data_IF_124138724476
#
_entry.id   IF_124138724476
#
_cell.length_a   1.000
_cell.length_b   1.000
_cell.length_c   1.000
_cell.angle_alpha   90.00
_cell.angle_beta   90.00
_cell.angle_gamma   90.00
#
_symmetry.space_group_name_H-M   'P 1'
#
loop_
_entity.id
_entity.type
_entity.pdbx_description
1 polymer ?
#
# COMPACT_ATOMS: atom_id res chain seq x y z
N UNK A 1 -12.87 -5.59 -1.65
CA UNK A 1 -12.49 -6.03 -0.17
C UNK A 1 -13.72 -5.95 1.19
N UNK A 2 -13.90 -4.87 1.16
CA UNK A 2 -14.82 -4.98 2.46
C UNK A 2 -16.20 -5.12 2.76
N UNK A 3 -17.53 -4.57 1.34
CA UNK A 3 -18.69 -5.08 1.02
C UNK A 3 -18.15 -6.58 1.01
N UNK A 4 -17.43 -8.20 -0.14
CA UNK A 4 -17.15 -8.82 0.28
C UNK A 4 -16.90 -9.59 1.39
N UNK A 5 -16.21 -8.78 1.76
CA UNK A 5 -15.79 -9.20 3.76
C UNK A 5 -16.90 -9.52 4.20
N UNK A 6 -17.73 -8.57 4.59
CA UNK A 6 -18.72 -8.17 5.45
C UNK A 6 -20.22 -9.09 4.75
N UNK A 7 -20.17 -9.54 3.81
CA UNK A 7 -21.16 -10.77 3.09
C UNK A 7 -20.77 -11.94 3.74
N UNK A 8 -19.45 -12.33 3.39
CA UNK A 8 -18.56 -13.44 3.93
C UNK A 8 -19.02 -13.24 5.98
N UNK A 9 -18.94 -12.22 6.64
CA UNK A 9 -19.17 -12.44 7.85
C UNK A 9 -20.53 -12.33 7.97
N UNK A 10 -21.57 -11.46 7.60
CA UNK A 10 -23.19 -11.96 7.51
C UNK A 10 -24.04 -13.04 7.49
N UNK A 11 -23.51 -13.62 6.00
CA UNK A 11 -24.34 -14.59 5.49
C UNK A 11 -23.46 -15.46 5.59
N UNK A 12 -22.50 -15.71 6.43
CA UNK A 12 -21.37 -17.00 6.48
C UNK A 12 -21.16 -17.56 5.68
N UNK A 13 -21.17 -17.37 4.29
CA UNK A 13 -20.94 -17.75 3.35
C UNK A 13 -19.59 -18.08 2.93
N UNK A 14 -19.23 -19.94 3.64
CA UNK A 14 -17.86 -20.86 3.34
C UNK A 14 -17.11 -21.08 4.69
N UNK A 15 -17.80 -20.82 5.65
CA UNK A 15 -17.36 -21.33 7.29
C UNK A 15 -17.86 -22.59 7.55
N UNK A 16 -18.24 -23.48 6.72
CA UNK A 16 -19.46 -24.14 7.09
C UNK A 16 -20.52 -24.68 8.03
N UNK A 17 -20.71 -22.87 7.71
CA UNK A 17 -21.74 -22.41 8.32
C UNK A 17 -21.59 -21.53 9.77
N UNK A 18 -20.38 -21.54 10.44
CA UNK A 18 -20.03 -20.81 11.15
C UNK A 18 -19.64 -19.38 11.14
N UNK A 19 -20.47 -18.46 11.22
CA UNK A 19 -20.18 -16.72 11.50
C UNK A 19 -19.08 -16.95 11.83
N UNK A 20 -18.39 -16.46 11.11
CA UNK A 20 -16.74 -15.56 11.95
C UNK A 20 -17.00 -14.54 11.92
N UNK A 21 -17.94 -14.32 13.56
CA UNK A 21 -18.25 -13.19 14.04
C UNK A 21 -16.79 -12.30 14.21
N UNK A 22 -16.88 -11.33 14.98
CA UNK A 22 -15.95 -9.99 15.32
C UNK A 22 -15.30 -10.80 16.61
N UNK A 23 -15.27 -11.58 16.98
CA UNK A 23 -14.47 -12.69 18.13
C UNK A 23 -12.46 -12.37 17.57
N UNK A 24 -12.62 -12.88 16.55
CA UNK A 24 -11.24 -12.94 15.97
C UNK A 24 -10.62 -11.60 16.77
N UNK A 25 -10.71 -10.31 16.24
CA UNK A 25 -10.67 -9.03 16.96
C UNK A 25 -9.85 -9.10 18.15
N UNK A 26 -10.15 -9.72 19.07
CA UNK A 26 -9.79 -9.36 20.50
C UNK A 26 -9.47 -11.11 20.88
N UNK A 27 -9.97 -12.58 20.63
CA UNK A 27 -9.48 -13.85 21.01
C UNK A 27 -8.20 -14.12 21.20
N UNK A 28 -7.58 -13.45 20.18
CA UNK A 28 -5.72 -14.53 20.23
C UNK A 28 -5.50 -12.77 21.15
N UNK A 29 -5.30 -12.83 22.27
CA UNK A 29 -4.60 -11.56 23.28
C UNK A 29 -4.97 -10.58 23.47
N UNK A 30 -6.68 -10.42 23.37
CA UNK A 30 -7.23 -8.83 23.32
C UNK A 30 -6.37 -8.36 22.12
N UNK A 31 -6.70 -6.86 22.39
CA UNK A 31 -6.42 -5.57 21.53
C UNK A 31 -5.02 -5.13 21.58
N UNK A 32 -4.01 -5.71 22.69
CA UNK A 32 -2.74 -5.16 22.78
C UNK A 32 -2.28 -6.73 22.87
N UNK A 33 -2.08 -7.87 22.25
CA UNK A 33 -1.66 -8.89 21.31
C UNK A 33 -0.45 -9.05 22.31
N UNK A 34 0.89 -7.72 22.13
CA UNK A 34 2.14 -7.94 22.19
C UNK A 34 2.38 -6.82 22.80
N UNK A 35 1.55 -5.86 24.08
CA UNK A 35 1.45 -5.26 24.86
C UNK A 35 1.71 -3.60 24.30
N UNK A 36 1.95 -2.70 25.03
CA UNK A 36 2.15 -1.28 24.92
C UNK A 36 3.36 -1.15 23.40
N UNK A 37 4.44 -2.19 23.95
CA UNK A 37 5.24 -1.61 23.00
C UNK A 37 5.16 -2.62 21.22
N UNK A 38 3.81 -3.58 21.57
CA UNK A 38 3.96 -3.79 19.99
C UNK A 38 3.00 -2.59 19.11
N UNK A 39 2.17 -2.00 20.08
CA UNK A 39 1.04 -1.15 19.76
C UNK A 39 2.03 -0.08 18.98
N UNK A 40 3.16 1.00 19.77
CA UNK A 40 3.99 1.52 19.36
C UNK A 40 5.34 1.07 18.04
N UNK A 41 5.21 0.20 17.85
CA UNK A 41 6.09 -0.34 16.92
C UNK A 41 5.07 -0.97 15.93
N UNK A 42 3.73 -1.10 15.86
CA UNK A 42 2.38 -0.93 14.76
C UNK A 42 2.55 0.72 14.13
N UNK A 43 2.61 1.50 14.67
CA UNK A 43 2.44 2.88 14.06
C UNK A 43 3.75 3.16 12.94
N UNK A 44 5.09 2.04 13.15
CA UNK A 44 6.24 2.68 11.91
C UNK A 44 5.61 1.68 11.02
N UNK A 45 4.80 0.82 10.99
CA UNK A 45 4.53 -0.45 9.89
C UNK A 45 3.34 0.88 8.88
N UNK A 46 2.18 1.05 10.23
CA UNK A 46 0.93 2.07 9.68
C UNK A 46 1.95 3.45 8.83
N UNK A 47 2.54 4.39 9.53
CA UNK A 47 3.59 4.80 9.07
C UNK A 47 3.90 5.08 7.40
N UNK A 48 4.45 4.30 7.06
CA UNK A 48 4.90 3.83 6.00
C UNK A 48 3.86 3.44 4.70
N UNK A 49 3.09 2.88 5.41
CA UNK A 49 1.29 2.42 4.91
C UNK A 49 1.36 3.68 4.03
N UNK A 50 1.14 5.00 4.59
CA UNK A 50 1.20 6.50 4.19
C UNK A 50 1.61 7.37 3.79
N UNK A 51 2.97 6.59 2.95
CA UNK A 51 3.99 7.37 1.73
C UNK A 51 3.44 7.59 0.75
N UNK A 52 3.36 8.60 0.20
CA UNK A 52 2.48 8.97 -1.23
C UNK A 52 1.56 9.70 -0.96
N UNK A 53 1.32 10.34 0.16
CA UNK A 53 0.40 11.35 0.22
C UNK A 53 1.03 12.57 -0.07
N UNK A 54 2.52 12.79 0.06
CA UNK A 54 3.07 14.43 -0.12
C UNK A 54 3.00 14.41 -1.49
N UNK A 55 2.64 13.51 -2.64
CA UNK A 55 1.73 13.67 -3.79
C UNK A 55 1.15 15.01 -4.14
N UNK A 56 0.18 15.03 -3.06
CA UNK A 56 -1.28 16.34 -3.39
C UNK A 56 0.03 17.56 -3.44
N UNK A 57 0.59 17.91 -2.51
CA UNK A 57 1.76 18.76 -2.28
C UNK A 57 2.80 19.01 -3.22
N UNK A 58 3.32 18.09 -4.34
CA UNK A 58 3.90 18.21 -5.42
C UNK A 58 2.85 18.52 -6.51
N UNK A 59 1.65 18.31 -6.62
CA UNK A 59 0.77 18.14 -7.92
C UNK A 59 0.03 19.40 -7.56
N UNK A 60 0.12 20.32 -6.40
CA UNK A 60 -0.97 21.50 -5.95
C UNK A 60 -0.39 22.67 -7.07
N UNK A 61 0.66 22.35 -7.32
CA UNK A 61 1.32 23.21 -8.35
C UNK A 61 0.66 23.53 -10.20
N UNK A 62 -0.02 22.08 -10.32
CA UNK A 62 -0.44 21.28 -11.51
C UNK A 62 -1.92 21.43 -11.33
N UNK A 63 -2.79 21.94 -10.28
CA UNK A 63 -3.96 21.63 -10.09
C UNK A 63 -4.98 22.79 -10.60
N UNK A 64 -6.42 22.90 -11.33
CA UNK A 64 -6.24 23.73 -12.31
C UNK A 64 -7.02 24.71 -11.17
N UNK A 65 -7.61 24.27 -10.01
CA UNK A 65 -7.96 25.14 -8.84
C UNK A 65 -7.68 24.60 -7.75
N UNK A 66 -6.43 25.18 -6.85
CA UNK A 66 -5.87 24.70 -5.92
C UNK A 66 -6.22 24.90 -4.65
N UNK A 67 -7.16 26.01 -4.10
CA UNK A 67 -7.90 26.29 -3.29
C UNK A 67 -8.69 25.67 -3.07
N UNK A 68 -9.42 24.85 -3.81
CA UNK A 68 -10.56 23.96 -3.59
C UNK A 68 -10.06 22.78 -3.66
N UNK A 69 -9.43 22.26 -4.81
CA UNK A 69 -8.75 20.60 -5.17
C UNK A 69 -8.51 20.41 -4.13
N UNK A 70 -7.48 21.02 -3.54
CA UNK A 70 -6.07 20.80 -2.52
C UNK A 70 -7.08 20.57 -0.94
N UNK A 71 -7.54 21.34 -0.51
CA UNK A 71 -8.28 21.00 0.67
C UNK A 71 -9.93 19.82 0.38
N UNK A 72 -10.21 19.73 -0.73
CA UNK A 72 -10.98 18.51 -1.19
C UNK A 72 -10.52 17.15 -1.43
N UNK A 73 -8.73 17.07 -1.75
CA UNK A 73 -8.18 15.79 -2.04
C UNK A 73 -7.70 15.28 -0.70
N UNK A 74 -7.12 16.31 0.13
CA UNK A 74 -6.66 16.04 1.78
C UNK A 74 -7.95 15.30 2.33
N UNK A 75 -9.09 16.19 2.31
CA UNK A 75 -10.43 15.47 3.40
C UNK A 75 -10.73 13.89 2.69
N UNK A 76 -11.08 14.09 1.39
CA UNK A 76 -11.14 12.75 1.08
C UNK A 76 -10.18 11.45 0.76
N UNK A 77 -8.45 11.93 1.17
CA UNK A 77 -7.37 11.14 1.54
C UNK A 77 -8.22 10.38 2.55
N UNK A 78 -8.06 10.96 3.51
CA UNK A 78 -8.56 10.76 5.09
C UNK A 78 -9.80 9.62 5.14
N UNK A 79 -10.84 10.10 4.54
CA UNK A 79 -11.70 9.16 4.37
C UNK A 79 -11.80 7.84 4.15
N UNK A 80 -11.24 7.77 2.86
CA UNK A 80 -10.50 6.66 2.19
C UNK A 80 -9.56 5.82 2.93
N UNK A 81 -8.51 6.79 3.61
CA UNK A 81 -7.75 5.66 4.38
C UNK A 81 -8.68 4.83 5.69
N UNK A 82 -9.36 5.69 6.24
CA UNK A 82 -10.16 5.34 7.41
C UNK A 82 -11.03 3.97 7.02
N UNK A 83 -11.82 3.82 5.96
CA UNK A 83 -12.89 3.18 5.34
C UNK A 83 -11.79 1.91 4.58
N UNK A 84 -11.16 2.16 3.99
CA UNK A 84 -10.22 1.49 3.14
C UNK A 84 -9.32 0.35 3.69
N UNK A 85 -8.29 1.37 3.89
CA UNK A 85 -7.25 0.78 5.36
C UNK A 85 -7.90 0.32 6.42
N UNK A 86 -8.21 1.02 7.34
CA UNK A 86 -8.43 0.55 8.73
C UNK A 86 -10.13 -0.41 8.54
N UNK A 87 -10.76 -0.31 7.49
CA UNK A 87 -11.56 -1.29 7.42
C UNK A 87 -11.69 -2.55 6.62
N UNK A 88 -10.62 -2.52 6.23
CA UNK A 88 -10.40 -3.86 5.38
C UNK A 88 -9.30 -4.43 5.96
N UNK A 89 -8.61 -4.13 7.09
CA UNK A 89 -7.94 -4.70 8.28
C UNK A 89 -9.15 -5.23 9.00
N UNK A 90 -9.94 -4.56 9.22
CA UNK A 90 -11.06 -5.29 10.35
C UNK A 90 -11.89 -6.05 9.75
N UNK A 91 -12.23 -6.24 8.37
CA UNK A 91 -12.73 -7.37 8.06
C UNK A 91 -11.84 -8.24 8.08
N UNK A 92 -10.51 -8.51 7.49
CA UNK A 92 -9.95 -9.49 7.82
C UNK A 92 -9.68 -9.99 8.40
N UNK A 93 -9.13 -9.18 9.05
CA UNK A 93 -8.82 -9.47 10.96
C UNK A 93 -9.99 -10.43 11.66
N UNK A 94 -11.53 -9.78 11.70
CA UNK A 94 -12.43 -10.92 11.70
C UNK A 94 -13.32 -12.10 11.07
N UNK A 95 -12.58 -11.96 10.08
CA UNK A 95 -12.46 -13.06 9.10
C UNK A 95 -11.70 -14.63 9.13
N UNK A 96 -10.22 -14.03 9.57
CA UNK A 96 -8.72 -14.83 9.97
C UNK A 96 -8.46 -14.17 10.96
N UNK A 97 -7.76 -14.66 12.20
CA UNK A 97 -7.06 -14.66 13.10
C UNK A 97 -5.78 -14.20 13.00
N UNK A 98 -5.26 -13.20 13.36
CA UNK A 98 -3.74 -12.55 12.90
C UNK A 98 -2.79 -13.47 13.27
N UNK A 99 -2.57 -14.09 14.29
CA UNK A 99 -1.76 -15.25 14.31
C UNK A 99 -1.60 -16.32 13.26
N UNK A 100 -2.87 -16.56 12.45
CA UNK A 100 -2.27 -17.68 11.52
C UNK A 100 -2.46 -16.84 10.07
N UNK A 101 -2.27 -15.68 9.57
CA UNK A 101 -2.39 -15.17 8.30
C UNK A 101 -0.49 -15.22 8.50
N UNK A 102 -0.71 -15.92 7.26
CA UNK A 102 1.12 -16.58 6.40
C UNK A 102 1.88 -15.65 6.06
N UNK A 103 2.86 -15.99 5.87
CA UNK A 103 4.26 -14.90 5.13
C UNK A 103 4.14 -14.84 3.48
N UNK A 104 3.61 -16.02 3.17
CA UNK A 104 3.96 -16.22 1.86
C UNK A 104 2.32 -15.51 1.36
N UNK A 105 2.84 -14.54 0.54
CA UNK A 105 1.72 -13.86 -0.53
C UNK A 105 0.83 -12.92 -0.19
N UNK A 106 0.41 -12.71 -0.63
CA UNK A 106 -0.49 -11.29 -0.29
C UNK A 106 -1.92 -11.86 0.65
N UNK A 107 -1.69 -11.18 2.35
CA UNK A 107 -3.10 -11.61 3.08
C UNK A 107 -4.18 -11.55 2.30
N UNK A 108 -4.69 -10.73 1.93
CA UNK A 108 -6.42 -10.71 1.23
C UNK A 108 -6.11 -12.03 0.54
N UNK A 109 -5.14 -12.23 -0.58
CA UNK A 109 -5.63 -13.04 -1.37
C UNK A 109 -5.71 -14.73 -0.31
N UNK A 110 -4.83 -14.58 0.45
CA UNK A 110 -4.74 -15.77 0.98
C UNK A 110 -6.47 -16.37 2.75
N UNK A 111 -6.73 -14.67 2.73
CA UNK A 111 -7.88 -14.84 3.05
C UNK A 111 -9.09 -15.50 2.52
N UNK A 112 -9.20 -14.89 1.14
CA UNK A 112 -10.53 -15.31 0.24
C UNK A 112 -10.35 -16.55 -0.67
N UNK A 113 -8.88 -17.15 -0.51
CA UNK A 113 -8.49 -18.65 -0.94
C UNK A 113 -8.89 -19.48 0.06
N UNK A 114 -9.14 -19.31 1.46
CA UNK A 114 -8.69 -20.39 2.37
C UNK A 114 -10.76 -20.55 2.88
N UNK A 115 -11.30 -19.08 2.76
CA UNK A 115 -12.73 -18.75 2.50
C UNK A 115 -13.22 -19.36 1.27
N UNK A 116 -12.83 -20.13 0.43
CA UNK A 116 -13.13 -21.59 -0.53
C UNK A 116 -13.99 -20.45 -1.65
N UNK A 117 -13.53 -19.39 -2.17
CA UNK A 117 -13.89 -18.68 -3.45
C UNK A 117 -12.77 -18.80 -3.91
N UNK A 118 -12.00 -19.24 -4.82
CA UNK A 118 -11.00 -19.01 -5.83
C UNK A 118 -11.28 -17.81 -6.90
N UNK A 119 -12.55 -17.54 -7.20
CA UNK A 119 -12.67 -16.98 -8.29
C UNK A 119 -12.47 -15.62 -7.58
N UNK A 120 -12.16 -15.24 -6.60
CA UNK A 120 -12.85 -13.83 -5.62
C UNK A 120 -10.94 -13.40 -5.34
N UNK A 121 -10.45 -14.91 -4.77
CA UNK A 121 -8.69 -14.54 -5.06
C UNK A 121 -8.43 -14.47 -5.81
N UNK A 122 -8.56 -14.44 -7.20
CA UNK A 122 -8.33 -13.98 -8.89
C UNK A 122 -8.32 -12.80 -8.61
N UNK A 123 -9.11 -12.63 -8.65
CA UNK A 123 -9.67 -11.23 -8.95
C UNK A 123 -9.49 -9.78 -7.75
N UNK A 124 -9.31 -10.24 -6.53
CA UNK A 124 -8.13 -9.71 -5.28
C UNK A 124 -6.72 -9.14 -5.99
N UNK A 125 -6.56 -10.13 -6.52
CA UNK A 125 -4.66 -10.29 -6.98
C UNK A 125 -4.76 -9.47 -8.43
N UNK A 126 -5.49 -9.73 -9.24
CA UNK A 126 -5.64 -8.56 -10.52
C UNK A 126 -5.53 -7.38 -9.59
N UNK A 127 -6.67 -6.94 -8.81
CA UNK A 127 -6.95 -5.60 -8.20
C UNK A 127 -5.81 -5.15 -7.59
N UNK A 128 -5.06 -6.15 -6.90
CA UNK A 128 -3.92 -5.52 -6.21
C UNK A 128 -2.54 -4.83 -6.61
N UNK A 129 -2.38 -6.14 -8.06
CA UNK A 129 -1.18 -5.80 -8.85
C UNK A 129 -1.47 -4.15 -10.30
N UNK A 130 -2.78 -4.31 -10.29
CA UNK A 130 -3.14 -2.98 -10.79
C UNK A 130 -2.93 -1.86 -10.10
N UNK A 131 -3.39 -2.23 -8.66
CA UNK A 131 -3.49 -1.01 -7.79
C UNK A 131 -1.94 -0.34 -7.65
N UNK A 132 -1.20 -1.63 -7.59
CA UNK A 132 0.39 -1.28 -7.36
C UNK A 132 1.17 -1.07 -8.64
N UNK A 133 0.28 -1.19 -9.62
CA UNK A 133 0.76 -0.56 -11.02
C UNK A 133 0.79 1.19 -11.06
N UNK A 134 -0.27 1.81 -10.44
CA UNK A 134 -1.01 2.62 -10.26
C UNK A 134 0.15 3.58 -9.66
N UNK A 135 0.16 2.84 -8.41
CA UNK A 135 0.92 3.75 -7.30
C UNK A 135 2.33 4.25 -7.64
N UNK A 136 2.93 3.07 -8.52
CA UNK A 136 4.63 2.86 -9.09
C UNK A 136 4.54 4.44 -10.10
N UNK A 137 3.40 4.38 -11.15
CA UNK A 137 3.64 5.44 -11.91
C UNK A 137 3.26 6.50 -11.19
N UNK A 138 2.74 6.39 -10.30
CA UNK A 138 2.61 7.77 -9.76
C UNK A 138 3.87 8.64 -8.62
N UNK A 139 4.57 7.40 -8.19
CA UNK A 139 5.70 7.50 -7.28
C UNK A 139 6.47 8.35 -8.53
N UNK A 140 6.88 7.68 -9.39
CA UNK A 140 7.82 7.95 -10.43
C UNK A 140 7.84 9.50 -11.08
N UNK A 141 6.59 9.46 -11.19
CA UNK A 141 6.26 11.36 -11.59
C UNK A 141 6.73 12.05 -10.37
N UNK A 142 6.32 11.54 -9.11
CA UNK A 142 6.74 12.40 -7.85
C UNK A 142 8.27 12.82 -7.72
N UNK A 143 9.10 11.55 -8.06
CA UNK A 143 10.14 11.88 -7.99
C UNK A 143 10.93 12.27 -9.49
N UNK A 144 10.63 12.65 -10.06
CA UNK A 144 11.34 13.06 -11.59
C UNK A 144 10.87 14.63 -11.18
N UNK A 145 9.53 14.93 -10.56
CA UNK A 145 9.12 16.66 -10.51
C UNK A 145 10.25 16.97 -9.02
N UNK A 146 10.53 16.17 -8.13
CA UNK A 146 11.78 16.61 -7.22
C UNK A 146 12.34 16.77 -7.36
N UNK A 147 13.28 15.62 -8.71
CA UNK A 147 14.81 15.83 -9.08
C UNK A 147 14.79 16.93 -10.15
N UNK A 148 13.54 17.42 -10.53
CA UNK A 148 14.01 19.00 -11.22
C UNK A 148 13.81 19.56 -10.28
N UNK A 149 13.02 19.72 -9.50
CA UNK A 149 12.96 20.77 -8.57
C UNK A 149 14.35 21.43 -7.48
N UNK A 150 14.69 20.22 -7.48
CA UNK A 150 16.12 20.22 -6.70
C UNK A 150 17.48 20.70 -7.65
N UNK A 151 17.12 20.12 -9.32
CA UNK A 151 17.85 20.87 -10.17
C UNK A 151 18.20 22.00 -10.39
N UNK A 152 17.22 22.77 -10.49
CA UNK A 152 16.86 23.86 -10.05
C UNK A 152 17.12 25.28 -9.18
N UNK A 153 17.27 24.63 -8.24
CA UNK A 153 17.97 25.06 -6.61
C UNK A 153 19.01 24.64 -6.73
N UNK A 154 20.08 24.03 -7.50
CA UNK A 154 21.32 24.13 -7.37
C UNK A 154 21.65 22.86 -6.48
N UNK A 155 20.92 21.44 -6.10
CA UNK A 155 20.95 20.74 -4.94
C UNK A 155 20.72 19.59 -5.75
N UNK A 156 20.99 19.60 -7.00
CA UNK A 156 21.12 18.16 -7.85
C UNK A 156 21.63 18.86 -9.09
N UNK A 157 22.39 17.64 -9.65
CA UNK A 157 22.73 17.97 -11.25
C UNK A 157 21.34 18.46 -12.55
N UNK A 158 22.53 19.75 -13.08
CA UNK A 158 21.94 20.15 -14.19
C UNK A 158 21.38 19.03 -14.95
N UNK A 159 21.53 17.61 -15.32
CA UNK A 159 21.17 17.14 -15.65
C UNK A 159 19.46 17.14 -15.83
N UNK A 160 19.35 16.75 -14.55
CA UNK A 160 17.52 17.02 -13.98
C UNK A 160 16.82 17.88 -14.46
N UNK A 161 17.66 18.98 -14.82
CA UNK A 161 16.66 20.51 -15.07
C UNK A 161 15.73 20.12 -16.57
N UNK A 162 16.36 18.93 -17.12
CA UNK A 162 15.39 18.68 -18.40
C UNK A 162 14.45 18.24 -18.49
N UNK A 163 13.65 19.14 -19.66
CA UNK A 163 11.79 18.59 -19.66
C UNK A 163 11.69 17.95 -21.42
N UNK A 164 10.86 17.51 -21.35
CA UNK A 164 10.10 17.56 -22.79
C UNK A 164 9.43 18.75 -23.36
N UNK A 165 8.80 18.21 -24.68
CA UNK A 165 8.47 19.36 -25.24
C UNK A 165 6.73 19.56 -24.38
N UNK A 166 6.43 18.18 -23.44
CA UNK A 166 4.92 18.52 -22.83
C UNK A 166 5.55 19.02 -21.40
N UNK A 167 6.90 19.19 -21.41
CA UNK A 167 7.16 19.99 -19.83
C UNK A 167 7.45 18.83 -19.12
N UNK A 168 7.38 17.44 -19.03
CA UNK A 168 7.59 16.20 -18.28
C UNK A 168 9.14 16.21 -18.05
N UNK A 169 9.65 16.42 -16.61
CA UNK A 169 11.19 15.95 -16.65
C UNK A 169 11.22 14.47 -16.68
N UNK A 170 11.47 14.01 -17.98
CA UNK A 170 11.89 13.12 -18.62
C UNK A 170 13.35 12.19 -17.74
N UNK A 171 14.51 12.94 -17.64
CA UNK A 171 15.67 12.24 -17.19
C UNK A 171 14.86 12.08 -15.30
N UNK A 172 14.89 13.04 -14.92
CA UNK A 172 14.12 12.40 -13.72
C UNK A 172 13.54 11.02 -13.58
N UNK A 173 12.46 10.94 -14.26
CA UNK A 173 11.89 9.53 -14.51
C UNK A 173 12.63 8.48 -15.14
N UNK A 174 13.99 8.75 -15.91
CA UNK A 174 14.28 7.47 -16.79
C UNK A 174 15.39 7.51 -15.41
N UNK A 175 15.99 7.72 -14.77
CA UNK A 175 16.90 7.30 -13.67
C UNK A 175 16.28 7.05 -12.67
N UNK A 176 14.75 7.52 -12.14
CA UNK A 176 14.06 6.75 -11.13
C UNK A 176 13.49 5.54 -11.10
N UNK A 177 13.44 5.23 -12.24
CA UNK A 177 12.85 4.15 -12.90
C UNK A 177 14.22 3.22 -13.42
N UNK A 178 15.23 3.32 -13.61
CA UNK A 178 16.75 2.56 -13.82
C UNK A 178 17.17 1.82 -12.17
N UNK A 179 16.59 3.03 -11.58
CA UNK A 179 17.19 3.07 -9.71
C UNK A 179 16.17 2.12 -9.41
N UNK A 180 14.71 1.68 -9.88
CA UNK A 180 13.65 1.42 -8.97
C UNK A 180 14.05 -0.41 -9.90
N UNK A 181 14.27 -0.37 -10.71
CA UNK A 181 14.97 -1.45 -11.81
C UNK A 181 16.47 -2.24 -10.75
N UNK A 182 17.34 -1.59 -10.92
CA UNK A 182 18.18 -2.08 -9.87
C UNK A 182 18.16 -2.52 -8.63
N UNK A 183 16.58 -1.75 -8.01
CA UNK A 183 16.40 -2.35 -7.04
C UNK A 183 15.63 -4.01 -6.92
N UNK A 184 14.95 -3.66 -7.69
CA UNK A 184 14.28 -5.02 -8.24
C UNK A 184 15.21 -6.23 -8.32
N UNK A 185 15.88 -6.17 -8.76
CA UNK A 185 17.07 -6.78 -9.63
C UNK A 185 18.05 -7.44 -8.06
N UNK A 186 18.61 -6.67 -7.80
CA UNK A 186 18.92 -6.75 -6.28
C UNK A 186 18.27 -7.29 -5.20
N UNK A 187 16.54 -6.84 -4.81
CA UNK A 187 15.61 -7.85 -4.24
C UNK A 187 15.31 -9.04 -4.84
N UNK A 188 15.90 -9.38 -6.04
CA UNK A 188 15.65 -11.08 -6.79
C UNK A 188 17.01 -11.70 -6.18
N UNK A 189 18.40 -11.00 -6.49
CA UNK A 189 19.33 -11.45 -5.68
C UNK A 189 19.93 -11.72 -4.38
N UNK A 190 19.51 -10.47 -3.63
CA UNK A 190 19.53 -10.42 -2.19
C UNK A 190 18.55 -10.96 -1.34
N UNK A 191 17.34 -10.99 -1.79
CA UNK A 191 15.50 -11.43 -0.81
C UNK A 191 16.38 -13.05 -0.41
N UNK A 192 17.06 -13.66 -1.65
CA UNK A 192 17.16 -15.21 -1.21
C UNK A 192 18.34 -15.32 -0.29
N UNK A 193 18.88 -14.16 -0.24
CA UNK A 193 20.62 -14.20 0.71
C UNK A 193 20.59 -13.85 2.28
N UNK A 194 19.52 -13.05 2.32
CA UNK A 194 19.12 -12.10 3.56
C UNK A 194 18.19 -12.73 4.18
N UNK A 195 17.26 -13.87 3.76
CA UNK A 195 16.31 -14.83 4.39
C UNK A 195 17.46 -15.97 4.75
N UNK A 196 18.29 -16.01 4.21
CA UNK A 196 19.48 -17.67 4.84
C UNK A 196 20.10 -17.07 5.60
N UNK A 197 20.31 -15.52 5.94
CA UNK A 197 21.32 -15.30 7.41
C UNK A 197 20.61 -15.29 8.42
N UNK A 198 19.23 -14.83 8.53
CA UNK A 198 18.02 -14.61 9.63
C UNK A 198 17.59 -16.11 9.91
N UNK A 199 17.91 -17.47 9.38
CA UNK A 199 17.85 -18.84 9.59
C UNK A 199 19.38 -19.79 10.11
N UNK A 200 20.16 -18.95 10.22
CA UNK A 200 20.88 -19.18 11.37
C UNK A 200 21.36 -18.51 12.57
#
# INVERSE_FOLDING_TARGET
MIIFGLLIIVFGFSNGGHSVGLSNLWTNGGFFANGIRGFFLSFIFATLAFGGVEMIGITAGEAEDPKKSIPEAINNVFWRILIFYVGSIGVMLSLYSWNKIGTDGSPFVLVFSKVGIPAAAAVINFVVLTAALSGMNSALYVDGRMLYSLSLNNNAPKVFSKVNKSGVPYVGILFSTAVAMIAVVLNYFFLLKFLNIFHQ
#
